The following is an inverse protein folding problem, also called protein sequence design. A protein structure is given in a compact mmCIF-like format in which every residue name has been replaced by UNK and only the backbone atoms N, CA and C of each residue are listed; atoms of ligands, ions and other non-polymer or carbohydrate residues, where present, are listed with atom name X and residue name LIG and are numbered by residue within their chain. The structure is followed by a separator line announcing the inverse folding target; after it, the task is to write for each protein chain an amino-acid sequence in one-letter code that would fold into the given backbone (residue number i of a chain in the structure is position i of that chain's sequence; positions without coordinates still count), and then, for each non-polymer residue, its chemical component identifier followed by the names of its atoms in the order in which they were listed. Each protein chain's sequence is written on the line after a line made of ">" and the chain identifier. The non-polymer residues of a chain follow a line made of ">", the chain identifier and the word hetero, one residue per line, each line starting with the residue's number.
data_IF_759083996864
#
_entry.id   IF_759083996864
#
_cell.length_a   1.000
_cell.length_b   1.000
_cell.length_c   1.000
_cell.angle_alpha   90.00
_cell.angle_beta   90.00
_cell.angle_gamma   90.00
#
_symmetry.space_group_name_H-M   'P 1'
#
loop_
_entity.id
_entity.type
_entity.pdbx_description
1 polymer ?
#
# COMPACT_ATOMS: atom_id res chain seq x y z
N UNK A 1 -3.66 13.63 11.48
CA UNK A 1 -4.48 12.05 11.43
C UNK A 1 -3.56 11.58 12.82
N UNK A 2 -3.87 10.65 13.18
CA UNK A 2 -3.07 10.08 14.17
C UNK A 2 -3.22 8.27 14.08
N UNK A 3 -1.96 8.00 13.63
CA UNK A 3 -1.77 6.74 13.56
C UNK A 3 -0.93 6.18 15.04
N UNK A 4 -1.91 5.07 15.51
CA UNK A 4 -1.55 4.39 16.61
C UNK A 4 -0.93 2.90 16.39
N UNK A 5 0.44 2.79 16.43
CA UNK A 5 0.48 1.55 16.17
C UNK A 5 0.41 0.30 17.57
N UNK A 6 -0.53 -0.92 17.09
CA UNK A 6 -1.23 -1.23 18.02
C UNK A 6 0.07 -2.76 18.53
N UNK A 7 0.41 -3.21 17.46
CA UNK A 7 1.43 -4.52 17.65
C UNK A 7 2.49 -4.46 16.28
N UNK A 8 3.55 -5.40 16.48
CA UNK A 8 4.18 -5.85 15.57
C UNK A 8 4.10 -7.30 15.50
N UNK A 9 3.58 -7.96 15.27
CA UNK A 9 4.14 -9.66 15.48
C UNK A 9 4.29 -10.63 14.18
N UNK A 10 5.25 -11.23 14.23
CA UNK A 10 5.93 -11.97 13.36
C UNK A 10 5.94 -11.09 11.42
N UNK A 11 6.33 -10.11 11.47
CA UNK A 11 6.28 -8.95 10.63
C UNK A 11 4.83 -8.41 9.84
N UNK A 12 4.24 -8.66 10.80
CA UNK A 12 2.73 -7.92 10.83
C UNK A 12 2.85 -6.59 11.76
N UNK A 13 2.57 -5.44 10.97
CA UNK A 13 1.99 -4.53 11.93
C UNK A 13 0.71 -4.42 11.38
N UNK A 14 0.20 -3.97 12.76
CA UNK A 14 -1.47 -3.39 12.96
C UNK A 14 -1.14 -2.17 13.43
N UNK A 15 -1.90 -1.20 12.92
CA UNK A 15 -1.97 0.17 13.32
C UNK A 15 -3.63 0.64 12.67
N UNK A 16 -3.84 2.00 13.70
CA UNK A 16 -5.13 2.04 13.50
C UNK A 16 -5.19 3.67 13.25
N UNK A 17 -5.46 4.33 11.88
CA UNK A 17 -5.42 5.43 11.84
C UNK A 17 -6.72 6.23 12.13
N UNK A 18 -6.80 7.18 12.92
CA UNK A 18 -8.11 7.93 13.01
C UNK A 18 -7.77 9.46 12.36
N UNK A 19 -8.90 9.08 11.19
CA UNK A 19 -8.83 10.16 10.27
C UNK A 19 -9.90 11.28 10.99
N UNK A 20 -9.60 12.44 11.09
CA UNK A 20 -10.25 13.60 11.59
C UNK A 20 -11.74 13.85 10.96
N UNK A 21 -12.83 14.64 11.45
CA UNK A 21 -14.44 14.29 10.26
C UNK A 21 -13.74 15.72 9.11
N UNK A 22 -12.87 16.61 9.57
CA UNK A 22 -12.77 17.75 8.57
C UNK A 22 -12.55 17.26 7.18
N UNK A 23 -11.54 15.93 7.57
CA UNK A 23 -11.08 15.74 6.06
C UNK A 23 -11.65 14.79 5.52
N UNK A 24 -12.04 14.23 6.11
CA UNK A 24 -13.84 13.22 5.74
C UNK A 24 -14.99 14.01 5.01
N UNK A 25 -15.40 15.47 5.63
CA UNK A 25 -15.81 16.22 4.79
C UNK A 25 -15.74 17.03 3.79
N UNK A 26 -14.27 17.20 4.04
CA UNK A 26 -13.80 17.53 2.55
C UNK A 26 -13.55 16.25 1.45
N UNK A 27 -13.11 15.26 1.79
CA UNK A 27 -13.61 13.83 0.99
C UNK A 27 -14.92 13.90 0.14
N UNK A 28 -15.81 13.59 1.27
CA UNK A 28 -17.24 13.80 0.99
C UNK A 28 -17.47 14.83 -0.66
N UNK A 29 -16.75 16.24 -0.34
CA UNK A 29 -17.48 17.00 -1.51
C UNK A 29 -16.66 16.59 -2.62
N UNK A 30 -15.43 16.15 -2.35
CA UNK A 30 -14.34 15.99 -4.02
C UNK A 30 -15.78 14.42 -4.62
N UNK A 31 -15.68 13.47 -3.15
CA UNK A 31 -16.50 12.66 -4.17
C UNK A 31 -17.69 12.83 -4.61
N UNK A 32 -18.92 14.17 -4.03
CA UNK A 32 -19.94 15.12 -4.78
C UNK A 32 -19.68 15.18 -5.99
N UNK A 33 -18.72 15.63 -6.13
CA UNK A 33 -17.94 17.06 -7.62
C UNK A 33 -17.80 15.47 -8.89
N UNK A 34 -17.30 14.57 -7.98
CA UNK A 34 -17.02 13.32 -9.24
C UNK A 34 -18.22 12.45 -9.52
N UNK A 35 -19.09 11.91 -8.42
CA UNK A 35 -20.22 11.19 -9.21
C UNK A 35 -21.76 12.20 -9.61
N UNK A 36 -21.74 13.67 -9.00
CA UNK A 36 -22.74 14.28 -9.84
C UNK A 36 -23.26 14.60 -11.00
N UNK A 37 -22.55 13.96 -11.93
CA UNK A 37 -22.76 13.66 -13.51
C UNK A 37 -23.46 12.62 -13.27
N UNK A 38 -23.13 11.71 -12.72
CA UNK A 38 -23.71 9.89 -12.85
C UNK A 38 -25.06 10.24 -12.04
N UNK A 39 -25.52 10.94 -11.51
CA UNK A 39 -26.47 11.49 -10.56
C UNK A 39 -28.02 11.56 -11.55
N UNK A 40 -29.07 10.87 -11.52
CA UNK A 40 -29.97 11.95 -12.24
C UNK A 40 -31.09 12.22 -11.63
N UNK A 41 -31.78 13.24 -11.33
CA UNK A 41 -32.81 13.34 -10.12
C UNK A 41 -33.96 14.63 -10.85
N UNK A 42 -35.34 13.85 -10.53
CA UNK A 42 -36.33 14.98 -11.29
C UNK A 42 -36.01 16.28 -11.02
N UNK A 43 -36.31 17.38 -11.78
CA UNK A 43 -36.43 18.55 -11.79
C UNK A 43 -34.88 19.36 -11.55
N UNK A 44 -34.02 18.52 -11.53
CA UNK A 44 -32.58 19.00 -11.78
C UNK A 44 -32.02 18.22 -13.37
N UNK A 45 -31.13 19.48 -13.76
CA UNK A 45 -30.03 19.18 -14.89
C UNK A 45 -29.30 18.20 -14.43
N UNK A 46 -28.97 17.28 -14.93
CA UNK A 46 -27.96 15.84 -15.11
C UNK A 46 -26.61 16.88 -14.47
N UNK A 47 -26.45 16.13 -13.57
CA UNK A 47 -24.40 16.79 -12.67
C UNK A 47 -24.85 18.21 -11.86
N UNK A 48 -26.33 18.97 -11.58
CA UNK A 48 -26.51 20.25 -11.09
C UNK A 48 -27.15 20.15 -9.92
N UNK A 49 -27.51 18.76 -9.41
CA UNK A 49 -28.41 18.69 -8.13
C UNK A 49 -27.53 19.27 -6.89
N UNK A 50 -28.06 19.58 -6.13
CA UNK A 50 -27.22 19.44 -4.97
C UNK A 50 -26.99 18.79 -3.76
N UNK A 51 -25.97 18.62 -3.28
CA UNK A 51 -25.61 17.41 -1.99
C UNK A 51 -26.46 16.87 -1.46
N UNK A 52 -27.47 18.07 -0.66
CA UNK A 52 -28.64 17.74 0.48
C UNK A 52 -29.57 16.79 -0.08
N UNK A 53 -30.21 16.89 -1.58
CA UNK A 53 -31.36 16.70 -2.49
C UNK A 53 -30.63 15.02 -2.97
N UNK A 54 -29.34 15.06 -3.28
CA UNK A 54 -28.64 13.96 -3.85
C UNK A 54 -28.39 12.61 -2.25
N UNK A 55 -28.36 12.95 -1.06
CA UNK A 55 -28.50 12.41 -0.05
C UNK A 55 -29.79 11.94 0.47
N UNK A 56 -30.51 12.96 0.02
CA UNK A 56 -32.14 12.29 0.32
C UNK A 56 -32.49 11.56 -0.27
N UNK A 57 -32.15 11.17 -1.87
CA UNK A 57 -33.04 10.37 -3.09
C UNK A 57 -32.29 8.73 -2.87
N UNK A 58 -30.66 9.24 -3.02
CA UNK A 58 -29.72 8.10 -2.84
C UNK A 58 -28.82 7.00 -1.36
N UNK A 59 -29.49 7.93 -0.53
CA UNK A 59 -29.02 7.81 0.70
C UNK A 59 -27.57 8.39 1.00
N UNK A 60 -26.91 8.68 2.57
CA UNK A 60 -25.60 9.29 2.43
C UNK A 60 -24.48 8.39 2.53
N UNK A 61 -24.92 6.88 2.62
CA UNK A 61 -24.01 5.99 2.13
C UNK A 61 -23.10 6.24 0.73
N UNK A 62 -23.65 6.68 -0.01
CA UNK A 62 -23.30 5.82 -1.79
C UNK A 62 -21.91 7.34 -1.58
N UNK A 63 -21.99 8.31 -0.82
CA UNK A 63 -20.65 9.16 -1.00
C UNK A 63 -19.69 8.72 0.04
N UNK A 64 -19.87 7.83 0.89
CA UNK A 64 -19.33 7.26 2.27
C UNK A 64 -18.21 6.19 1.47
N UNK A 65 -18.74 5.53 0.65
CA UNK A 65 -17.07 4.56 -0.20
C UNK A 65 -16.45 5.11 -0.82
N UNK A 66 -17.41 6.00 -1.67
CA UNK A 66 -16.20 6.99 -2.83
C UNK A 66 -15.04 8.06 -1.82
N UNK A 67 -15.42 8.59 -0.61
CA UNK A 67 -15.09 8.71 -0.04
C UNK A 67 -13.74 8.34 0.76
N UNK A 68 -13.94 7.62 1.39
CA UNK A 68 -13.43 6.60 1.89
C UNK A 68 -12.38 6.29 0.73
N UNK A 69 -12.75 6.08 -0.71
CA UNK A 69 -11.89 5.29 -1.19
C UNK A 69 -10.75 6.42 -1.76
N UNK A 70 -10.91 7.61 -1.32
CA UNK A 70 -10.29 8.36 -1.75
C UNK A 70 -9.18 8.81 -0.72
N UNK A 71 -9.84 9.24 0.71
CA UNK A 71 -9.20 9.31 2.11
C UNK A 71 -8.31 8.41 2.38
N UNK A 72 -8.71 7.00 2.00
CA UNK A 72 -8.05 6.14 2.98
C UNK A 72 -6.55 5.99 2.51
N UNK A 73 -6.21 5.94 0.69
CA UNK A 73 -4.69 5.59 0.27
C UNK A 73 -4.14 7.03 0.71
N UNK A 74 -4.22 8.05 0.36
CA UNK A 74 -3.96 9.13 1.00
C UNK A 74 -3.40 9.04 2.88
N UNK A 75 -4.59 8.78 3.51
CA UNK A 75 -4.66 8.62 4.88
C UNK A 75 -2.90 7.75 5.43
N UNK A 76 -3.33 6.12 5.08
CA UNK A 76 -2.21 4.99 4.92
C UNK A 76 -0.85 5.85 3.98
N UNK A 77 -0.52 6.50 3.13
CA UNK A 77 0.57 6.66 2.78
C UNK A 77 1.11 7.69 3.73
N UNK A 78 0.61 8.69 4.40
CA UNK A 78 0.62 9.48 5.53
C UNK A 78 1.21 8.49 6.88
N UNK A 79 0.35 7.47 7.14
CA UNK A 79 0.36 6.70 8.47
C UNK A 79 1.48 5.65 8.34
N UNK A 80 2.27 5.41 6.79
CA UNK A 80 3.56 4.70 6.51
C UNK A 80 4.89 5.55 6.30
N UNK A 81 4.69 6.82 6.18
CA UNK A 81 5.89 7.52 6.31
C UNK A 81 6.13 8.09 7.56
N UNK A 82 4.87 8.47 7.84
CA UNK A 82 5.23 8.65 9.93
C UNK A 82 6.10 7.61 10.37
N UNK A 83 5.34 6.32 10.73
CA UNK A 83 5.73 5.47 10.94
C UNK A 83 7.03 4.41 10.55
N UNK A 84 7.70 5.26 9.37
CA UNK A 84 9.19 4.81 8.13
C UNK A 84 8.53 3.24 8.10
N UNK A 85 7.81 2.58 7.71
CA UNK A 85 7.77 1.13 7.74
C UNK A 85 7.94 1.07 6.40
N UNK A 86 8.13 -0.24 5.85
CA UNK A 86 8.66 -0.78 4.61
C UNK A 86 7.68 -1.62 4.40
N UNK A 87 6.42 -1.52 3.85
CA UNK A 87 5.73 -2.50 3.44
C UNK A 87 5.74 -3.42 2.53
N UNK A 88 5.61 -4.68 2.23
CA UNK A 88 5.92 -5.38 1.16
C UNK A 88 4.21 -6.03 0.41
N UNK A 89 3.33 -5.97 1.11
CA UNK A 89 1.91 -6.33 0.75
C UNK A 89 1.25 -5.25 0.88
N UNK A 90 -0.01 -5.52 0.12
CA UNK A 90 -1.03 -5.07 -0.40
C UNK A 90 -1.90 -4.59 1.23
N UNK A 91 -2.02 -3.78 1.83
CA UNK A 91 -2.76 -3.51 3.23
C UNK A 91 -4.15 -4.23 3.52
N UNK A 92 -4.46 -4.90 4.40
CA UNK A 92 -5.74 -5.76 4.74
C UNK A 92 -6.43 -4.10 5.42
N UNK A 93 -7.65 -3.63 4.72
CA UNK A 93 -7.87 -2.45 5.89
C UNK A 93 -9.56 -2.84 6.25
N UNK A 94 -9.63 -2.81 7.66
CA UNK A 94 -11.43 -2.89 7.95
C UNK A 94 -11.52 -1.46 8.62
N UNK A 95 -12.85 -1.54 8.48
CA UNK A 95 -13.56 0.14 8.75
C UNK A 95 -14.32 -0.17 9.96
N UNK A 96 -14.06 0.03 10.72
CA UNK A 96 -15.21 -0.39 11.66
C UNK A 96 -16.66 0.72 12.07
N UNK A 97 -15.99 1.88 12.35
CA UNK A 97 -16.86 2.71 12.34
C UNK A 97 -17.08 3.64 11.51
N UNK A 98 -17.77 4.32 10.26
CA UNK A 98 -18.13 4.96 9.53
C UNK A 98 -19.72 5.69 9.77
N UNK A 99 -19.50 6.85 11.10
CA UNK A 99 -20.45 7.98 11.36
C UNK A 99 -20.24 8.61 10.57
N UNK A 100 -21.39 9.56 10.05
CA UNK A 100 -21.65 11.05 9.38
C UNK A 100 -21.18 12.09 10.74
N UNK A 101 -20.03 12.65 10.53
CA UNK A 101 -19.89 14.11 11.74
C UNK A 101 -18.82 13.58 12.74
N UNK A 102 -18.34 11.76 12.54
CA UNK A 102 -17.67 11.59 13.62
C UNK A 102 -16.22 11.12 13.09
N UNK A 103 -14.97 11.25 13.62
CA UNK A 103 -13.66 10.66 13.05
C UNK A 103 -14.08 9.33 13.11
N UNK A 104 -13.73 8.80 11.89
CA UNK A 104 -13.30 7.48 11.08
C UNK A 104 -12.02 6.84 11.80
N UNK A 105 -12.77 5.68 11.91
CA UNK A 105 -11.36 4.65 12.79
C UNK A 105 -11.27 4.00 11.83
N UNK A 106 -10.16 3.30 11.13
CA UNK A 106 -9.51 2.20 9.97
C UNK A 106 -8.24 1.57 10.85
N UNK A 107 -8.81 0.46 11.07
CA UNK A 107 -7.53 -0.82 11.59
C UNK A 107 -6.88 -1.18 10.10
N UNK A 108 -5.65 -1.43 9.92
CA UNK A 108 -4.87 -1.70 8.82
C UNK A 108 -3.95 -2.89 9.16
N UNK A 109 -3.84 -4.31 9.08
CA UNK A 109 -3.01 -4.82 8.57
C UNK A 109 -1.96 -4.60 7.32
N UNK A 110 -0.61 -4.64 7.79
CA UNK A 110 0.27 -4.71 6.61
C UNK A 110 1.49 -6.00 6.76
N UNK A 111 2.27 -6.26 5.99
CA UNK A 111 2.85 -7.28 6.49
C UNK A 111 4.36 -6.21 5.63
N UNK A 112 5.26 -6.38 6.78
CA UNK A 112 6.62 -5.44 7.01
C UNK A 112 7.40 -5.97 6.42
N UNK A 113 8.46 -5.57 5.12
CA UNK A 113 9.99 -6.29 5.65
C UNK A 113 10.68 -6.73 6.42
N UNK A 114 10.88 -7.82 6.62
CA UNK A 114 11.91 -8.82 7.83
C UNK A 114 12.86 -7.81 7.75
N UNK A 115 14.04 -7.12 8.79
CA UNK A 115 15.27 -6.62 9.12
C UNK A 115 15.96 -8.12 9.34
N UNK A 116 16.67 -8.06 7.88
CA UNK A 116 17.80 -9.25 7.70
C UNK A 116 18.53 -9.06 8.32
N UNK A 117 18.88 -9.96 9.37
CA UNK A 117 20.30 -9.93 10.22
C UNK A 117 21.34 -10.97 9.06
N UNK A 118 22.19 -10.18 8.85
CA UNK A 118 22.90 -11.31 8.48
C UNK A 118 24.12 -11.91 8.75
N UNK A 119 23.87 -13.25 9.15
CA UNK A 119 25.26 -13.97 9.83
C UNK A 119 26.60 -13.70 9.71
N UNK A 120 27.39 -14.63 10.33
CA UNK A 120 28.86 -14.20 9.87
C UNK A 120 28.84 -14.99 8.32
N UNK A 121 28.91 -14.35 7.37
CA UNK A 121 28.82 -14.56 6.17
C UNK A 121 30.86 -14.55 6.34
N UNK A 122 31.17 -13.84 7.09
CA UNK A 122 33.10 -14.48 6.80
C UNK A 122 33.60 -15.16 7.10
N UNK A 123 32.68 -16.08 7.72
CA UNK A 123 33.72 -17.43 8.05
C UNK A 123 32.96 -18.94 7.08
N UNK A 124 32.83 -18.13 6.23
CA UNK A 124 32.28 -19.18 4.83
C UNK A 124 33.89 -19.31 4.10
N UNK A 125 35.01 -20.38 4.21
CA UNK A 125 35.63 -20.19 3.68
C UNK A 125 35.38 -20.84 2.60
N UNK A 126 35.75 -19.85 1.16
CA UNK A 126 35.50 -20.90 0.02
C UNK A 126 36.97 -20.96 -0.80
N UNK A 127 37.12 -22.13 -0.78
CA UNK A 127 38.49 -22.78 -1.49
C UNK A 127 38.19 -22.38 -3.24
N UNK A 128 39.53 -21.34 -3.81
CA UNK A 128 39.61 -20.86 -4.42
C UNK A 128 39.85 -22.33 -5.97
N UNK A 129 38.98 -22.67 -6.34
CA UNK A 129 39.01 -23.53 -7.49
C UNK A 129 40.07 -22.70 -8.52
N UNK A 130 41.47 -22.60 -8.20
CA UNK A 130 42.55 -22.15 -9.16
C UNK A 130 43.13 -23.55 -10.67
N UNK A 131 42.50 -22.91 -11.60
CA UNK A 131 42.34 -23.61 -12.45
C UNK A 131 43.66 -23.02 -13.50
N UNK A 132 44.88 -23.63 -12.87
CA UNK A 132 46.24 -23.54 -13.41
C UNK A 132 46.21 -24.67 -14.55
N UNK A 133 46.28 -23.66 -15.76
CA UNK A 133 46.71 -24.16 -17.13
C UNK A 133 48.15 -24.67 -17.13
N UNK A 134 48.46 -25.87 -17.33
CA UNK A 134 49.21 -26.55 -17.28
C UNK A 134 49.84 -26.15 -19.27
N UNK A 135 51.20 -26.10 -19.18
CA UNK A 135 52.14 -26.34 -20.67
C UNK A 135 51.17 -27.84 -21.41
N UNK A 136 51.65 -28.69 -20.01
CA UNK A 136 50.64 -29.79 -21.38
C UNK A 136 49.33 -29.58 -21.71
N UNK A 137 48.38 -29.07 -20.86
CA UNK A 137 46.86 -28.64 -21.45
C UNK A 137 47.32 -27.91 -22.54
N UNK A 138 47.76 -27.16 -22.92
CA UNK A 138 48.17 -26.03 -24.23
C UNK A 138 48.91 -27.39 -25.19
N UNK A 139 49.65 -28.48 -25.49
CA UNK A 139 49.96 -29.00 -26.10
C UNK A 139 48.99 -30.16 -26.70
N UNK A 140 48.44 -30.89 -25.59
CA UNK A 140 47.14 -31.62 -25.93
C UNK A 140 45.91 -30.75 -27.18
N UNK A 141 45.67 -29.41 -26.65
CA UNK A 141 44.93 -28.71 -27.79
C UNK A 141 45.62 -28.43 -29.14
N UNK A 142 47.15 -27.99 -28.85
CA UNK A 142 47.72 -28.19 -30.01
C UNK A 142 47.59 -28.80 -31.13
N UNK A 143 48.07 -30.54 -30.34
CA UNK A 143 47.93 -31.52 -30.85
C UNK A 143 46.21 -31.72 -31.56
N UNK A 144 45.30 -31.21 -31.14
CA UNK A 144 44.16 -31.68 -31.05
C UNK A 144 43.38 -30.59 -32.41
N UNK A 145 43.77 -29.62 -32.64
CA UNK A 145 43.84 -28.41 -33.45
C UNK A 145 44.53 -29.05 -34.82
N UNK A 146 45.81 -29.92 -34.65
CA UNK A 146 46.88 -30.04 -35.88
C UNK A 146 46.18 -31.42 -36.42
N UNK A 147 45.34 -32.34 -35.99
CA UNK A 147 44.90 -33.30 -36.61
C UNK A 147 43.54 -32.91 -37.56
N UNK A 148 43.00 -31.91 -37.36
CA UNK A 148 41.78 -31.44 -37.68
C UNK A 148 42.15 -30.62 -39.28
#
# INVERSE_FOLDING_TARGET
>A
MKAILEKKENNKAHFTIEIPAENFEEALQKAYLKNRSRFNIPGFRKGKAPRKIIEMNYGKEIFYEEAINIILPDAYTEAIEELKLEPVDTPDVDIEEIEAGKPIIAKIEVVIKPEVKLGDYKSIEIEKVEYNVTDEHIEEELKLVQER
#
